data_IF_419647962975
#
_entry.id   IF_419647962975
#
_cell.length_a   1.000
_cell.length_b   1.000
_cell.length_c   1.000
_cell.angle_alpha   90.00
_cell.angle_beta   90.00
_cell.angle_gamma   90.00
#
_symmetry.space_group_name_H-M   'P 1'
#
loop_
_entity.id
_entity.type
_entity.pdbx_description
1 polymer ?
#
# COMPACT_ATOMS: atom_id res chain seq x y z
N UNK A 1 -15.33 22.74 -36.05
CA UNK A 1 -14.99 22.39 -34.80
C UNK A 1 -13.77 22.68 -34.17
N UNK A 2 -12.89 22.44 -34.68
CA UNK A 2 -11.44 22.84 -33.79
C UNK A 2 -11.24 24.62 -33.68
N UNK A 3 -11.95 25.08 -33.98
CA UNK A 3 -11.60 27.08 -33.42
C UNK A 3 -12.54 27.29 -32.35
N UNK A 4 -13.93 26.43 -31.85
CA UNK A 4 -14.70 26.15 -30.99
C UNK A 4 -13.74 25.77 -29.59
N UNK A 5 -12.99 24.46 -29.56
CA UNK A 5 -11.81 24.02 -28.77
C UNK A 5 -11.06 25.06 -28.19
N UNK A 6 -10.77 25.67 -29.11
CA UNK A 6 -9.53 26.92 -28.38
C UNK A 6 -9.95 27.89 -27.54
N UNK A 7 -11.24 28.70 -28.08
CA UNK A 7 -12.06 29.32 -27.33
C UNK A 7 -12.57 28.81 -26.04
N UNK A 8 -13.00 27.19 -25.84
CA UNK A 8 -13.39 26.88 -24.34
C UNK A 8 -12.19 26.79 -23.53
N UNK A 9 -11.10 26.04 -24.40
CA UNK A 9 -10.04 26.19 -23.59
C UNK A 9 -8.56 27.32 -22.49
N UNK A 10 -9.60 28.10 -23.15
CA UNK A 10 -9.11 29.65 -22.70
C UNK A 10 -10.24 30.14 -21.81
N UNK A 11 -11.45 29.86 -21.93
CA UNK A 11 -12.57 30.49 -20.65
C UNK A 11 -12.23 29.55 -19.18
N UNK A 12 -11.50 28.29 -19.94
CA UNK A 12 -11.48 27.49 -18.22
C UNK A 12 -10.20 27.75 -17.23
N UNK A 13 -9.32 28.48 -17.97
CA UNK A 13 -7.65 28.70 -17.17
C UNK A 13 -8.24 29.72 -15.97
N UNK A 14 -9.30 30.79 -16.78
CA UNK A 14 -9.51 31.85 -16.20
C UNK A 14 -10.33 31.82 -14.64
N UNK A 15 -10.80 30.76 -14.75
CA UNK A 15 -11.55 30.97 -13.09
C UNK A 15 -11.85 30.29 -12.08
N UNK A 16 -10.32 29.90 -11.98
CA UNK A 16 -9.30 29.33 -10.80
C UNK A 16 -8.51 30.08 -9.68
N UNK A 17 -8.52 31.64 -10.04
CA UNK A 17 -7.91 32.68 -9.15
C UNK A 17 -8.95 33.17 -8.54
N UNK A 18 -10.08 32.99 -7.91
CA UNK A 18 -10.89 33.11 -6.66
C UNK A 18 -10.94 32.74 -5.70
N UNK A 19 -10.52 32.74 -4.66
CA UNK A 19 -10.70 32.26 -3.37
C UNK A 19 -9.93 32.61 -2.19
N UNK A 20 -10.07 33.76 -1.88
CA UNK A 20 -10.11 34.35 -0.50
C UNK A 20 -8.60 34.68 0.08
N UNK A 21 -7.76 35.80 -0.16
CA UNK A 21 -7.02 36.82 1.00
C UNK A 21 -7.77 37.36 1.34
N UNK A 22 -8.40 37.29 2.83
CA UNK A 22 -8.45 38.60 3.48
C UNK A 22 -8.70 38.08 5.10
N UNK A 23 -7.58 37.83 6.16
CA UNK A 23 -7.60 38.03 7.15
C UNK A 23 -6.36 39.13 7.92
N UNK A 24 -6.26 39.96 7.98
CA UNK A 24 -4.86 40.83 8.40
C UNK A 24 -4.82 41.29 9.73
N UNK A 25 -4.44 41.81 10.55
CA UNK A 25 -3.94 43.02 11.54
C UNK A 25 -5.18 42.53 13.20
N UNK A 26 -3.56 42.56 13.75
CA UNK A 26 -3.95 42.88 15.06
C UNK A 26 -4.17 42.65 16.44
N UNK A 27 -2.45 42.28 17.26
CA UNK A 27 -2.05 42.10 18.45
C UNK A 27 -0.70 41.92 18.61
N UNK A 28 -0.49 42.63 19.88
CA UNK A 28 1.18 42.16 19.94
C UNK A 28 1.70 41.78 20.59
N UNK A 29 2.78 41.59 20.55
CA UNK A 29 3.68 40.61 21.48
C UNK A 29 3.65 40.75 23.47
N UNK A 30 3.81 39.42 23.89
CA UNK A 30 4.49 39.24 24.90
C UNK A 30 4.69 37.13 25.24
N UNK A 31 5.83 37.15 25.65
CA UNK A 31 6.17 36.43 25.60
C UNK A 31 5.64 35.00 27.28
N UNK A 32 5.08 33.90 26.79
CA UNK A 32 5.24 32.98 27.90
C UNK A 32 4.18 32.33 28.22
N UNK A 33 3.63 31.36 27.81
CA UNK A 33 2.93 30.48 28.18
C UNK A 33 3.30 28.53 27.40
N UNK A 34 3.93 27.68 27.47
CA UNK A 34 3.90 26.98 27.29
C UNK A 34 2.71 25.95 27.30
N UNK A 35 2.13 25.13 26.06
CA UNK A 35 0.65 24.44 25.80
C UNK A 35 0.78 23.37 26.44
N UNK A 36 -0.27 23.38 27.23
CA UNK A 36 -0.69 21.89 27.62
C UNK A 36 -0.81 21.39 27.44
N UNK A 37 0.18 19.74 26.88
CA UNK A 37 -0.46 18.73 26.20
C UNK A 37 -1.66 18.14 26.35
N UNK A 38 -2.51 17.85 25.01
CA UNK A 38 -3.88 17.77 25.10
C UNK A 38 -3.67 16.37 25.22
N UNK A 39 -4.43 16.26 26.90
CA UNK A 39 -5.19 14.61 26.84
C UNK A 39 -5.07 13.61 25.39
N UNK A 40 -3.58 12.35 25.25
CA UNK A 40 -4.31 11.83 24.30
C UNK A 40 -5.26 10.45 24.04
N UNK A 41 -6.13 11.26 23.32
CA UNK A 41 -7.23 10.73 23.28
C UNK A 41 -7.20 9.03 23.23
N UNK A 42 -7.03 8.75 24.38
CA UNK A 42 -7.18 6.87 23.71
C UNK A 42 -8.64 6.67 23.05
N UNK A 43 -8.58 6.32 21.94
CA UNK A 43 -9.05 5.92 21.13
C UNK A 43 -9.13 4.57 21.34
N UNK A 44 -9.45 3.60 21.69
CA UNK A 44 -9.59 1.86 21.65
C UNK A 44 -10.75 2.55 21.07
N UNK A 45 -10.23 1.79 19.70
CA UNK A 45 -10.90 0.97 18.75
C UNK A 45 -11.50 -0.48 19.36
N UNK A 46 -12.89 -0.33 18.97
CA UNK A 46 -13.85 -1.75 19.16
C UNK A 46 -12.86 -2.29 18.34
N UNK A 47 -13.02 -3.40 19.52
CA UNK A 47 -12.13 -5.04 19.17
C UNK A 47 -13.40 -5.62 18.11
N UNK A 48 -12.59 -5.90 16.87
CA UNK A 48 -13.75 -6.10 16.08
C UNK A 48 -13.95 -7.66 15.82
N UNK A 49 -15.29 -7.97 15.78
CA UNK A 49 -15.66 -9.23 15.77
C UNK A 49 -14.14 -9.95 15.00
N UNK A 50 -14.08 -11.52 15.65
CA UNK A 50 -12.89 -12.44 15.51
C UNK A 50 -13.13 -12.49 13.99
N UNK A 51 -12.18 -11.45 12.88
CA UNK A 51 -11.89 -12.04 11.53
C UNK A 51 -11.24 -12.90 10.60
N UNK A 52 -11.26 -13.69 10.53
CA UNK A 52 -10.36 -15.07 9.86
C UNK A 52 -10.06 -14.85 8.25
N UNK A 53 -9.02 -15.04 8.04
CA UNK A 53 -9.09 -15.79 6.65
C UNK A 53 -8.78 -16.88 6.34
N UNK A 54 -8.96 -17.83 5.14
CA UNK A 54 -8.90 -19.27 5.12
C UNK A 54 -8.34 -18.59 3.58
N UNK A 55 -7.10 -19.90 3.56
CA UNK A 55 -6.58 -19.80 2.23
C UNK A 55 -7.44 -20.35 1.18
N UNK A 56 -6.86 -19.26 -0.40
CA UNK A 56 -8.09 -19.78 -1.36
C UNK A 56 -8.13 -21.30 -1.33
N UNK A 57 -9.33 -21.50 -2.03
CA UNK A 57 -9.75 -23.43 -2.45
C UNK A 57 -9.53 -22.41 -4.62
N UNK A 58 -8.55 -23.22 -4.96
CA UNK A 58 -8.39 -23.22 -6.33
C UNK A 58 -7.46 -22.15 -7.26
N UNK A 59 -7.57 -22.05 -8.20
CA UNK A 59 -6.59 -20.56 -8.90
C UNK A 59 -6.92 -19.82 -9.05
N UNK A 60 -6.53 -18.36 -8.65
CA UNK A 60 -6.93 -16.69 -8.02
C UNK A 60 -5.49 -15.95 -8.56
N UNK A 61 -5.27 -16.05 -9.78
CA UNK A 61 -4.37 -16.21 -10.73
C UNK A 61 -5.45 -15.19 -12.12
N UNK A 62 -4.97 -14.54 -11.91
CA UNK A 62 -5.99 -14.14 -13.40
C UNK A 62 -5.33 -13.63 -14.60
N UNK A 63 -6.38 -14.95 -15.83
CA UNK A 63 -5.44 -14.56 -17.19
C UNK A 63 -4.28 -13.76 -17.81
N UNK A 64 -3.39 -13.60 -18.12
CA UNK A 64 -2.03 -12.79 -18.49
C UNK A 64 -1.53 -13.33 -19.40
N UNK A 65 -1.05 -12.71 -20.55
CA UNK A 65 0.42 -12.65 -21.18
C UNK A 65 1.50 -12.57 -20.62
N UNK A 66 2.23 -13.83 -20.80
CA UNK A 66 3.37 -13.44 -19.87
C UNK A 66 4.47 -12.44 -20.13
N UNK A 67 4.63 -12.04 -18.73
CA UNK A 67 5.67 -10.71 -18.98
C UNK A 67 7.09 -11.05 -18.85
N UNK A 68 8.12 -10.10 -19.15
CA UNK A 68 9.70 -10.28 -19.76
C UNK A 68 10.09 -9.44 -18.74
N UNK A 69 10.23 -10.37 -17.48
CA UNK A 69 11.34 -9.82 -16.16
C UNK A 69 12.79 -8.99 -16.60
N UNK A 70 13.55 -8.35 -17.09
CA UNK A 70 14.94 -8.34 -16.47
C UNK A 70 15.27 -8.94 -15.56
N UNK A 71 16.09 -9.78 -15.33
CA UNK A 71 17.23 -10.33 -14.35
C UNK A 71 17.76 -9.23 -13.65
N UNK A 72 17.64 -8.20 -13.44
CA UNK A 72 17.67 -7.13 -12.61
C UNK A 72 16.07 -6.14 -11.38
N UNK A 73 15.70 -7.02 -11.95
CA UNK A 73 13.81 -6.41 -11.48
C UNK A 73 14.29 -5.93 -9.84
N UNK A 74 14.26 -5.21 -9.73
CA UNK A 74 14.09 -5.44 -8.01
C UNK A 74 12.87 -5.44 -7.29
N UNK A 75 12.50 -5.84 -5.46
CA UNK A 75 11.59 -5.95 -4.78
C UNK A 75 11.85 -5.66 -3.62
N UNK A 76 11.85 -4.91 -2.74
CA UNK A 76 11.88 -4.67 -1.53
C UNK A 76 11.04 -4.77 -0.91
N UNK A 77 11.24 -5.49 0.44
CA UNK A 77 10.34 -6.06 1.61
C UNK A 77 10.91 -5.46 2.71
N UNK A 78 9.30 -4.76 3.62
CA UNK A 78 9.67 -4.06 4.96
C UNK A 78 8.76 -5.20 6.05
N UNK A 79 9.19 -5.30 6.83
CA UNK A 79 7.81 -6.38 8.15
C UNK A 79 7.29 -4.68 9.00
N UNK A 80 5.62 -4.97 8.78
CA UNK A 80 4.80 -4.34 9.08
C UNK A 80 5.22 -4.03 10.95
N UNK A 81 5.88 -2.53 10.70
CA UNK A 81 6.01 -2.01 11.89
C UNK A 81 5.13 -1.75 12.77
N UNK A 82 3.91 -1.90 12.93
CA UNK A 82 2.44 -1.96 13.52
C UNK A 82 2.56 -3.08 14.40
N UNK A 83 3.03 -4.22 13.79
CA UNK A 83 3.03 -5.67 14.15
C UNK A 83 4.52 -6.10 15.31
N UNK A 84 5.52 -5.76 14.98
CA UNK A 84 6.57 -5.59 15.34
C UNK A 84 7.33 -4.57 15.77
N UNK A 85 8.30 -4.65 16.91
CA UNK A 85 8.79 -3.07 17.34
C UNK A 85 10.09 -2.52 16.80
N UNK A 86 10.54 -3.44 15.83
CA UNK A 86 12.55 -3.35 14.98
C UNK A 86 12.33 -4.06 13.68
N UNK A 87 10.89 -3.43 12.81
CA UNK A 87 10.78 -4.46 11.74
C UNK A 87 12.07 -4.31 10.49
N UNK A 88 12.41 -5.92 9.88
CA UNK A 88 13.35 -5.79 8.91
C UNK A 88 12.91 -5.64 7.68
N UNK A 89 14.17 -4.95 7.29
CA UNK A 89 13.56 -4.27 5.41
C UNK A 89 14.72 -5.16 4.68
N UNK A 90 14.26 -5.37 3.24
CA UNK A 90 15.97 -6.50 2.32
C UNK A 90 15.26 -5.92 1.13
N UNK A 91 16.06 -5.10 0.28
CA UNK A 91 15.70 -5.19 -0.99
C UNK A 91 16.67 -6.39 -1.78
N UNK A 92 16.12 -7.48 -2.63
CA UNK A 92 16.63 -8.37 -3.46
C UNK A 92 16.01 -8.16 -4.89
N UNK A 93 17.17 -8.69 -5.87
CA UNK A 93 16.55 -8.93 -7.33
C UNK A 93 17.01 -10.13 -7.67
N UNK A 94 16.73 -11.03 -9.05
CA UNK A 94 16.08 -11.56 -9.92
C UNK A 94 15.24 -12.60 -10.04
N UNK A 95 16.16 -13.95 -9.30
CA UNK A 95 14.40 -14.91 -9.55
C UNK A 95 13.77 -14.79 -8.56
N UNK A 96 13.92 -14.62 -7.54
CA UNK A 96 13.29 -14.45 -6.59
C UNK A 96 12.03 -12.78 -6.14
N UNK A 97 12.87 -12.13 -6.99
CA UNK A 97 12.12 -11.09 -7.14
C UNK A 97 11.11 -10.87 -8.11
N UNK A 98 11.43 -11.65 -9.28
CA UNK A 98 10.49 -11.85 -10.37
C UNK A 98 9.80 -12.72 -10.10
N UNK A 99 10.32 -13.54 -9.32
CA UNK A 99 8.39 -14.60 -8.74
C UNK A 99 7.46 -13.94 -7.88
N UNK A 100 8.37 -13.04 -6.96
CA UNK A 100 7.11 -12.88 -6.32
C UNK A 100 6.78 -11.57 -6.99
N UNK A 101 7.40 -10.73 -7.67
CA UNK A 101 6.44 -9.46 -9.04
C UNK A 101 5.87 -10.28 -9.41
N UNK A 102 5.88 -11.31 -10.35
CA UNK A 102 4.63 -11.99 -11.12
C UNK A 102 4.01 -12.62 -10.79
N UNK A 103 4.09 -13.13 -8.89
CA UNK A 103 2.66 -13.44 -8.51
C UNK A 103 1.71 -12.48 -7.95
N UNK A 104 2.62 -11.41 -7.57
CA UNK A 104 1.77 -10.42 -6.68
C UNK A 104 0.96 -9.24 -7.95
N UNK A 105 1.44 -9.30 -8.82
CA UNK A 105 1.12 -8.23 -10.09
C UNK A 105 -0.76 -9.15 -10.92
N UNK A 106 -0.64 -10.23 -10.56
CA UNK A 106 -1.54 -11.30 -11.40
C UNK A 106 -2.28 -11.76 -10.63
N UNK A 107 -2.41 -12.00 -9.14
CA UNK A 107 -3.86 -12.00 -7.98
C UNK A 107 -4.96 -11.27 -8.63
N UNK A 108 -6.19 -11.34 -8.14
CA UNK A 108 -7.26 -11.51 -8.50
C UNK A 108 -8.18 -10.77 -6.69
N UNK A 109 -7.50 -9.29 -7.37
CA UNK A 109 -7.70 -8.52 -6.03
C UNK A 109 -9.33 -7.95 -6.23
N UNK A 110 -10.00 -9.09 -6.67
CA UNK A 110 -11.36 -8.33 -6.85
C UNK A 110 -12.73 -8.50 -5.36
N UNK A 111 -11.60 -8.89 -4.34
CA UNK A 111 -12.33 -8.57 -2.78
C UNK A 111 -12.00 -7.36 -2.50
N UNK A 112 -12.85 -6.84 -1.27
CA UNK A 112 -13.19 -5.59 -0.90
C UNK A 112 -11.72 -5.47 0.36
N UNK A 113 -11.27 -4.24 0.92
CA UNK A 113 -10.16 -4.74 2.38
C UNK A 113 -11.10 -4.61 3.44
N UNK A 114 -10.39 -5.59 4.15
CA UNK A 114 -10.89 -5.45 5.59
C UNK A 114 -9.98 -4.91 6.63
N UNK A 115 -10.12 -4.85 7.85
CA UNK A 115 -9.25 -4.28 8.86
C UNK A 115 -8.15 -4.85 9.52
N UNK A 116 -7.62 -6.09 8.92
CA UNK A 116 -6.63 -7.04 8.89
C UNK A 116 -5.59 -6.41 8.62
N UNK A 117 -4.13 -6.12 9.66
CA UNK A 117 -3.11 -5.95 9.46
C UNK A 117 -2.26 -6.70 8.08
N UNK A 118 -1.16 -6.42 7.43
CA UNK A 118 -0.57 -6.85 5.90
C UNK A 118 0.88 -7.14 7.57
N UNK A 119 1.21 -8.25 7.47
CA UNK A 119 2.62 -8.93 8.23
C UNK A 119 4.05 -7.99 7.20
N UNK A 120 3.64 -7.99 5.94
CA UNK A 120 4.65 -7.55 5.03
C UNK A 120 4.23 -6.38 3.81
N UNK A 121 5.37 -5.40 3.62
CA UNK A 121 5.06 -4.59 2.56
C UNK A 121 5.77 -4.71 1.82
N UNK A 122 5.69 -5.09 0.54
CA UNK A 122 6.15 -5.65 -0.89
C UNK A 122 6.05 -4.47 -1.69
N UNK A 123 7.50 -4.13 -2.22
CA UNK A 123 7.63 -2.70 -3.14
C UNK A 123 8.32 -3.66 -4.41
N UNK A 124 7.03 -3.54 -5.61
CA UNK A 124 7.98 -4.43 -6.58
C UNK A 124 7.98 -3.18 -7.61
N UNK A 125 9.34 -3.33 -8.72
CA UNK A 125 9.30 -2.19 -9.95
C UNK A 125 8.24 -2.18 -10.28
N UNK A 126 7.15 -2.75 -10.66
CA UNK A 126 5.93 -2.83 -11.65
C UNK A 126 4.85 -1.70 -10.14
N UNK A 127 4.90 -1.93 -8.86
CA UNK A 127 4.18 -1.50 -7.97
C UNK A 127 3.90 0.37 -7.99
N UNK A 128 2.27 0.54 -8.47
CA UNK A 128 2.57 2.56 -7.80
C UNK A 128 2.08 2.51 -6.11
N UNK A 129 1.83 1.21 -5.54
CA UNK A 129 2.11 1.44 -3.90
C UNK A 129 2.12 0.11 -3.95
N UNK A 130 2.52 -0.21 -2.60
CA UNK A 130 3.46 -1.37 -1.85
C UNK A 130 2.28 -2.32 -1.90
N UNK A 131 2.62 -3.87 -2.22
CA UNK A 131 1.34 -4.53 -1.47
C UNK A 131 1.41 -5.05 -0.27
N UNK A 132 0.79 -5.08 0.59
CA UNK A 132 -0.08 -5.69 2.10
C UNK A 132 0.34 -7.43 1.83
N UNK A 133 1.16 -8.00 2.61
CA UNK A 133 1.22 -9.55 2.24
C UNK A 133 1.17 -9.83 3.93
N UNK A 134 0.28 -10.87 4.30
CA UNK A 134 -0.16 -11.71 5.14
C UNK A 134 -0.21 -13.00 5.27
N UNK A 135 1.22 -13.69 5.61
CA UNK A 135 1.49 -15.27 5.33
C UNK A 135 0.75 -15.63 6.46
N UNK A 136 0.18 -15.57 7.55
CA UNK A 136 -0.81 -16.05 8.73
C UNK A 136 -1.84 -16.34 8.13
N UNK A 137 -2.67 -15.00 7.23
CA UNK A 137 -3.90 -15.14 7.14
C UNK A 137 -3.87 -15.20 5.87
N UNK A 138 -2.83 -15.79 5.00
CA UNK A 138 -3.28 -16.04 3.27
C UNK A 138 -3.63 -15.11 2.73
N UNK A 139 -3.65 -13.50 2.59
CA UNK A 139 -3.94 -12.61 1.89
C UNK A 139 -2.64 -11.58 1.45
N UNK A 140 -2.81 -11.28 0.38
CA UNK A 140 -2.49 -10.08 -0.05
C UNK A 140 -3.54 -9.08 -0.38
N UNK A 141 -2.82 -7.80 -0.63
CA UNK A 141 -3.75 -6.12 -0.81
C UNK A 141 -3.10 -5.54 -1.48
N UNK A 142 -3.47 -4.67 -3.03
CA UNK A 142 -2.98 -3.61 -3.08
C UNK A 142 -3.88 -2.78 -3.26
N UNK A 143 -3.85 -1.48 -3.06
CA UNK A 143 -4.64 -0.07 -3.17
C UNK A 143 -5.79 -0.64 -2.33
N UNK A 144 -6.94 -0.43 -2.64
CA UNK A 144 -8.35 -0.67 -2.30
C UNK A 144 -9.02 -2.10 -2.17
N UNK A 145 -8.15 -2.91 -2.54
CA UNK A 145 -8.88 -4.09 -3.16
C UNK A 145 -7.64 -5.60 -1.93
N UNK A 146 -8.30 -6.75 -2.07
CA UNK A 146 -7.38 -7.65 -1.42
C UNK A 146 -8.01 -9.16 -2.37
N UNK A 147 -7.16 -9.90 -2.24
CA UNK A 147 -6.98 -11.55 -2.95
C UNK A 147 -6.73 -12.59 -1.54
N UNK A 148 -7.02 -13.42 -1.38
CA UNK A 148 -7.19 -14.29 -0.58
C UNK A 148 -5.88 -15.06 -1.34
N UNK A 149 -4.61 -15.80 -0.52
CA UNK A 149 -3.68 -16.62 -1.12
C UNK A 149 -3.70 -18.24 -0.94
N UNK A 150 -3.67 -18.46 -1.50
CA UNK A 150 -3.45 -20.26 -1.49
C UNK A 150 -2.41 -20.97 -0.63
N UNK A 151 -2.47 -21.90 -0.29
CA UNK A 151 -1.44 -22.42 0.63
C UNK A 151 -0.17 -22.96 -0.22
N UNK A 152 0.12 -22.97 -1.58
CA UNK A 152 1.23 -22.79 -2.49
C UNK A 152 1.83 -21.78 -2.65
N UNK A 153 1.24 -20.47 -3.01
CA UNK A 153 1.25 -19.21 -2.87
C UNK A 153 2.31 -18.84 -1.71
N UNK A 154 1.63 -18.79 -0.79
CA UNK A 154 1.88 -18.43 0.96
C UNK A 154 3.27 -19.51 1.00
N UNK A 155 3.48 -20.87 0.50
CA UNK A 155 4.68 -21.27 0.95
C UNK A 155 5.81 -20.47 -0.37
N UNK A 156 5.85 -20.36 -0.77
CA UNK A 156 6.40 -19.52 -2.06
C UNK A 156 6.70 -18.14 -1.52
N UNK A 157 5.91 -17.80 -1.22
CA UNK A 157 6.18 -16.44 -0.44
C UNK A 157 7.04 -16.09 0.37
N UNK A 158 6.68 -17.36 1.57
CA UNK A 158 7.47 -17.45 2.68
C UNK A 158 8.99 -18.05 2.57
N UNK A 159 9.21 -18.84 1.20
CA UNK A 159 10.26 -19.43 0.73
C UNK A 159 11.27 -18.43 0.24
N UNK A 160 10.74 -17.55 -0.66
CA UNK A 160 11.30 -16.26 -1.04
C UNK A 160 11.90 -15.18 0.30
N UNK A 161 10.68 -14.92 1.00
CA UNK A 161 10.91 -14.10 2.72
C UNK A 161 12.67 -14.40 3.14
N UNK A 162 12.18 -15.92 3.43
CA UNK A 162 13.45 -16.80 3.91
C UNK A 162 15.00 -16.89 3.88
N UNK A 163 15.12 -16.44 2.18
CA UNK A 163 16.31 -16.90 1.66
C UNK A 163 16.73 -14.78 1.70
N UNK A 164 15.65 -13.74 1.91
CA UNK A 164 16.35 -12.63 1.44
C UNK A 164 16.38 -11.77 2.79
N UNK A 165 15.43 -11.99 3.64
CA UNK A 165 15.24 -11.14 4.62
C UNK A 165 16.85 -11.54 5.95
N UNK A 166 16.96 -10.57 6.52
CA UNK A 166 17.90 -10.86 7.75
C UNK A 166 17.12 -11.56 8.88
N UNK A 167 17.96 -12.66 9.09
CA UNK A 167 17.54 -13.29 10.41
C UNK A 167 17.28 -12.33 11.96
#
# INVERSE_FOLDING_TARGET
MKRYLAAVLALILALALVSCGAQAVGGASEPGSVPEPLPKADVSQPEEPDHSHQPAEGDNILPHEPMIYCGNTITEVTENGRLVDDPKAASFWGGDSVALTDLLIHLDYSEGICRCLPEYLVETEFSEEPYGVNLSESYARCGDSQAELTQEQVEQIQGILDRNLPD
#
